data_IF_697941713120
#
_entry.id   IF_697941713120
#
_cell.length_a   1.000
_cell.length_b   1.000
_cell.length_c   1.000
_cell.angle_alpha   90.00
_cell.angle_beta   90.00
_cell.angle_gamma   90.00
#
_symmetry.space_group_name_H-M   'P 1'
#
loop_
_entity.id
_entity.type
_entity.pdbx_description
1 polymer ?
#
# COMPACT_ATOMS: atom_id res chain seq x y z
N UNK A 1 25.51 9.41 -17.74
CA UNK A 1 24.50 8.28 -17.59
C UNK A 1 24.33 7.84 -18.88
N UNK A 2 24.59 6.64 -18.99
CA UNK A 2 24.24 6.02 -20.65
C UNK A 2 23.07 5.78 -21.02
N UNK A 3 22.33 5.99 -22.37
CA UNK A 3 21.13 6.18 -22.21
C UNK A 3 20.80 4.51 -21.98
N UNK A 4 19.35 4.31 -21.43
CA UNK A 4 18.68 3.13 -21.57
C UNK A 4 18.88 1.87 -22.81
N UNK A 5 19.06 0.87 -22.81
CA UNK A 5 19.86 0.04 -23.70
C UNK A 5 18.18 0.21 -24.43
N UNK A 6 17.72 -0.14 -25.44
CA UNK A 6 16.11 -0.09 -26.27
C UNK A 6 16.37 -1.75 -26.31
N UNK A 7 14.71 -1.71 -25.73
CA UNK A 7 14.84 -3.59 -25.78
C UNK A 7 14.96 -4.62 -27.21
N UNK A 8 15.03 -5.69 -27.23
CA UNK A 8 15.22 -6.92 -28.30
C UNK A 8 14.08 -6.75 -28.92
N UNK A 9 13.19 -7.18 -29.83
CA UNK A 9 12.39 -7.32 -30.10
C UNK A 9 11.65 -8.17 -29.71
N UNK A 10 12.36 -9.69 -28.94
CA UNK A 10 11.80 -10.64 -28.19
C UNK A 10 11.33 -10.58 -26.53
N UNK A 11 12.14 -9.69 -26.19
CA UNK A 11 11.93 -8.63 -24.58
C UNK A 11 10.63 -7.69 -24.87
N UNK A 12 10.68 -6.97 -25.94
CA UNK A 12 9.28 -6.01 -26.55
C UNK A 12 7.89 -6.62 -26.85
N UNK A 13 8.11 -8.10 -27.28
CA UNK A 13 7.30 -8.83 -27.43
C UNK A 13 6.76 -9.55 -26.29
N UNK A 14 7.85 -10.13 -25.02
CA UNK A 14 7.40 -10.16 -23.32
C UNK A 14 6.75 -8.92 -23.13
N UNK A 15 7.06 -8.18 -23.06
CA UNK A 15 6.61 -7.13 -22.22
C UNK A 15 5.16 -6.77 -22.87
N UNK A 16 5.06 -6.69 -24.21
CA UNK A 16 3.52 -6.14 -24.64
C UNK A 16 2.43 -7.18 -24.67
N UNK A 17 2.46 -8.90 -24.61
CA UNK A 17 2.06 -9.54 -23.78
C UNK A 17 1.32 -9.44 -22.84
N UNK A 18 2.17 -9.09 -21.98
CA UNK A 18 1.74 -8.69 -20.60
C UNK A 18 0.69 -7.68 -20.16
N UNK A 19 1.39 -6.20 -20.94
CA UNK A 19 0.68 -5.23 -20.95
C UNK A 19 -0.61 -5.15 -21.93
N UNK A 20 -0.80 -6.02 -22.82
CA UNK A 20 -2.28 -6.34 -23.22
C UNK A 20 -3.25 -7.11 -22.82
N UNK A 21 -2.46 -8.19 -21.93
CA UNK A 21 -3.28 -8.65 -20.86
C UNK A 21 -4.43 -7.96 -19.97
N UNK A 22 -2.80 -6.93 -19.43
CA UNK A 22 -3.68 -5.83 -18.14
C UNK A 22 -4.45 -4.62 -18.61
N UNK A 23 -4.30 -4.37 -19.46
CA UNK A 23 -4.76 -3.03 -19.96
C UNK A 23 -5.50 -2.63 -20.79
N UNK A 24 -5.63 -4.29 -21.68
CA UNK A 24 -6.24 -4.57 -23.14
C UNK A 24 -5.52 -4.22 -24.69
N UNK A 25 -6.15 -5.11 -25.46
CA UNK A 25 -5.51 -4.63 -26.99
C UNK A 25 -4.89 -3.01 -27.47
N UNK A 26 -4.11 -3.48 -27.83
CA UNK A 26 -3.55 -2.03 -28.06
C UNK A 26 -2.48 -1.10 -27.21
N UNK A 27 -2.55 -1.66 -25.83
CA UNK A 27 -2.08 -0.79 -24.40
C UNK A 27 -1.05 -0.87 -24.78
N UNK A 28 0.21 -0.04 -24.69
CA UNK A 28 1.72 -0.32 -24.28
C UNK A 28 2.15 0.55 -23.13
N UNK A 29 3.50 0.15 -22.90
CA UNK A 29 4.08 0.68 -21.85
C UNK A 29 4.47 2.23 -22.22
N UNK A 30 4.48 3.43 -21.44
CA UNK A 30 4.35 4.50 -21.55
C UNK A 30 5.79 4.97 -21.82
N UNK A 31 6.58 6.13 -21.73
CA UNK A 31 7.63 6.09 -22.56
C UNK A 31 8.69 5.71 -21.13
N UNK A 32 8.13 6.78 -19.53
CA UNK A 32 8.91 6.45 -18.69
C UNK A 32 9.47 4.82 -17.95
N UNK A 33 7.74 4.24 -18.18
CA UNK A 33 7.71 2.35 -18.00
C UNK A 33 8.40 2.04 -18.92
N UNK A 34 8.85 2.34 -20.44
CA UNK A 34 9.80 1.70 -20.88
C UNK A 34 11.33 1.75 -20.67
N UNK A 35 11.17 2.71 -20.32
CA UNK A 35 12.71 3.20 -20.32
C UNK A 35 13.69 2.32 -18.73
N UNK A 36 12.13 2.70 -17.30
CA UNK A 36 11.85 1.93 -16.43
C UNK A 36 12.59 0.26 -17.16
N UNK A 37 11.40 -0.49 -17.41
CA UNK A 37 11.98 -2.14 -17.89
C UNK A 37 12.92 -2.21 -18.33
N UNK A 38 13.46 -1.36 -19.88
CA UNK A 38 14.81 -0.78 -20.60
C UNK A 38 15.41 -1.24 -19.67
N UNK A 39 16.11 -0.66 -18.48
CA UNK A 39 17.20 -0.18 -17.63
C UNK A 39 17.27 -1.59 -16.43
N UNK A 40 16.15 -2.11 -16.08
CA UNK A 40 16.27 -3.69 -15.64
C UNK A 40 16.91 -4.84 -16.46
N UNK A 41 16.86 -4.83 -17.49
CA UNK A 41 17.04 -5.82 -18.17
C UNK A 41 18.65 -6.21 -18.05
N UNK A 42 19.39 -5.36 -17.75
CA UNK A 42 20.68 -4.88 -17.27
C UNK A 42 20.98 -5.64 -15.94
N UNK A 43 22.16 -6.26 -15.88
CA UNK A 43 22.37 -7.06 -14.36
C UNK A 43 22.92 -5.83 -13.42
N UNK A 44 22.61 -5.74 -12.63
CA UNK A 44 22.83 -4.98 -11.48
C UNK A 44 22.31 -4.06 -11.48
N UNK A 45 21.37 -3.50 -12.06
CA UNK A 45 20.49 -2.10 -12.53
C UNK A 45 19.87 -1.73 -11.34
N UNK A 46 19.49 -0.63 -10.61
CA UNK A 46 19.38 -0.51 -9.94
C UNK A 46 18.39 1.33 -10.38
N UNK A 47 17.17 1.34 -10.39
CA UNK A 47 15.71 2.02 -10.24
C UNK A 47 15.12 2.33 -9.26
N UNK A 48 14.65 3.69 -9.59
CA UNK A 48 14.03 4.02 -8.15
C UNK A 48 12.81 5.00 -9.50
N UNK A 49 11.34 4.59 -9.20
CA UNK A 49 10.19 4.83 -9.88
C UNK A 49 9.09 6.09 -8.80
N UNK A 50 9.15 7.24 -9.00
CA UNK A 50 8.52 8.24 -8.12
C UNK A 50 7.49 8.92 -8.87
N UNK A 51 6.48 8.03 -8.74
CA UNK A 51 5.32 8.32 -9.71
C UNK A 51 3.93 8.28 -9.24
N UNK A 52 2.86 9.24 -9.84
CA UNK A 52 1.98 9.32 -9.22
C UNK A 52 0.73 7.87 -8.88
N UNK A 53 -0.10 7.65 -7.92
CA UNK A 53 -0.91 6.82 -7.65
C UNK A 53 -2.14 6.77 -8.78
N UNK A 54 -2.04 5.38 -9.97
CA UNK A 54 -2.79 5.03 -10.92
C UNK A 54 -1.41 5.20 -12.59
N UNK A 55 -0.30 5.61 -12.17
CA UNK A 55 0.36 5.31 -13.16
C UNK A 55 1.03 4.47 -14.04
N UNK A 56 0.85 3.36 -13.20
CA UNK A 56 1.09 2.04 -13.57
C UNK A 56 1.96 1.04 -13.27
N UNK A 57 2.92 1.74 -11.73
CA UNK A 57 4.46 1.70 -11.58
C UNK A 57 4.24 -0.18 -11.54
N UNK A 58 3.45 -0.80 -11.34
CA UNK A 58 3.60 -2.53 -11.52
C UNK A 58 3.67 -3.22 -12.65
N UNK A 59 3.13 -2.46 -13.99
CA UNK A 59 3.02 -2.55 -15.02
C UNK A 59 4.96 -2.57 -15.50
N UNK A 60 5.59 -1.85 -14.90
CA UNK A 60 7.44 -2.14 -14.72
C UNK A 60 7.52 -3.49 -14.16
N UNK A 61 7.10 -3.80 -12.89
CA UNK A 61 8.00 -5.12 -12.59
C UNK A 61 7.20 -6.33 -12.61
N UNK A 62 5.90 -6.07 -13.87
CA UNK A 62 4.87 -7.23 -14.46
C UNK A 62 6.23 -7.51 -15.76
N UNK A 63 6.14 -6.66 -16.21
CA UNK A 63 6.86 -6.18 -18.08
C UNK A 63 8.61 -6.70 -17.64
N UNK A 64 9.10 -6.64 -16.70
CA UNK A 64 10.25 -6.95 -16.49
C UNK A 64 10.75 -8.39 -16.05
N UNK A 65 9.74 -8.73 -15.20
CA UNK A 65 9.49 -10.35 -15.13
C UNK A 65 9.59 -10.45 -16.00
N UNK A 66 8.03 -10.42 -16.90
CA UNK A 66 8.23 -11.66 -18.48
C UNK A 66 9.22 -11.31 -18.58
N UNK A 67 10.22 -10.83 -19.35
CA UNK A 67 11.47 -10.25 -19.98
C UNK A 67 12.59 -11.14 -19.12
N UNK A 68 12.44 -10.84 -17.72
CA UNK A 68 13.82 -11.84 -17.11
C UNK A 68 13.41 -13.60 -17.74
N UNK A 69 12.18 -13.66 -16.62
CA UNK A 69 11.47 -15.28 -16.92
C UNK A 69 12.14 -15.75 -18.69
N UNK A 70 11.17 -15.07 -19.73
CA UNK A 70 11.67 -15.74 -21.24
C UNK A 70 13.08 -15.86 -21.42
N UNK A 71 14.08 -14.96 -20.71
CA UNK A 71 15.26 -14.98 -20.71
C UNK A 71 15.84 -16.34 -20.36
N UNK A 72 15.19 -17.15 -19.33
CA UNK A 72 15.72 -18.39 -18.30
C UNK A 72 16.49 -17.92 -17.24
N UNK A 73 16.01 -16.15 -16.72
CA UNK A 73 16.48 -16.21 -15.65
C UNK A 73 15.42 -16.30 -14.42
N UNK A 74 15.76 -16.31 -13.11
CA UNK A 74 15.32 -16.08 -11.52
C UNK A 74 14.16 -15.50 -12.04
N UNK A 75 12.73 -15.95 -10.63
CA UNK A 75 11.60 -15.48 -10.01
C UNK A 75 11.78 -14.40 -9.53
N UNK A 76 10.90 -13.18 -9.85
CA UNK A 76 10.71 -12.01 -8.65
C UNK A 76 10.18 -12.04 -7.85
N UNK A 77 10.86 -11.37 -6.78
CA UNK A 77 10.60 -11.23 -5.04
C UNK A 77 10.66 -9.81 -5.01
N UNK A 78 9.25 -9.51 -4.67
CA UNK A 78 8.33 -8.66 -4.40
C UNK A 78 8.11 -8.41 -3.10
N UNK A 79 9.18 -7.38 -2.48
CA UNK A 79 8.98 -6.85 -1.10
C UNK A 79 7.80 -5.86 -0.94
N UNK A 80 6.43 -5.72 -0.15
CA UNK A 80 5.01 -5.14 -0.13
C UNK A 80 4.19 -5.12 1.28
N UNK A 81 4.04 -3.69 1.53
CA UNK A 81 3.90 -3.79 3.32
C UNK A 81 2.13 -4.25 3.43
N UNK A 82 1.55 -4.40 2.41
CA UNK A 82 0.14 -4.73 2.60
C UNK A 82 -0.32 -5.77 2.27
N UNK A 83 -0.88 -6.59 2.81
CA UNK A 83 -1.26 -7.94 2.32
C UNK A 83 -3.12 -7.97 1.62
N UNK A 84 -3.79 -6.98 1.49
CA UNK A 84 -5.11 -6.96 0.92
C UNK A 84 -4.28 -6.38 -0.76
N UNK A 85 -3.16 -5.33 -0.87
CA UNK A 85 -2.03 -5.46 -2.00
C UNK A 85 -1.70 -6.04 -2.91
N UNK A 86 -1.23 -7.11 -1.68
CA UNK A 86 -0.43 -8.46 -2.37
C UNK A 86 -1.70 -9.62 -3.29
N UNK A 87 -2.57 -9.55 -2.45
CA UNK A 87 -3.40 -10.23 -3.00
C UNK A 87 -4.36 -9.83 -4.58
N UNK A 88 -4.18 -8.22 -4.84
CA UNK A 88 -4.81 -7.72 -5.80
C UNK A 88 -3.25 -8.25 -6.83
N UNK A 89 -2.48 -7.94 -6.15
CA UNK A 89 -1.09 -7.75 -7.11
C UNK A 89 -0.67 -9.10 -7.92
N UNK A 90 -1.40 -10.54 -7.05
CA UNK A 90 -1.34 -11.76 -7.49
C UNK A 90 -2.65 -11.53 -8.79
N UNK A 91 -3.67 -11.15 -8.15
CA UNK A 91 -4.59 -11.41 -9.30
C UNK A 91 -4.11 -10.79 -10.94
N UNK A 92 -3.08 -9.69 -10.73
CA UNK A 92 -3.08 -9.14 -11.98
C UNK A 92 -1.82 -9.68 -12.35
N UNK A 93 -1.14 -10.24 -11.65
CA UNK A 93 0.33 -11.00 -11.78
C UNK A 93 -0.56 -12.30 -13.67
N UNK A 94 -1.23 -13.32 -12.65
CA UNK A 94 -2.13 -14.12 -13.17
C UNK A 94 -2.64 -13.87 -14.37
N UNK A 95 -3.01 -12.62 -14.08
CA UNK A 95 -3.96 -11.91 -15.68
C UNK A 95 -3.10 -11.59 -16.64
N UNK A 96 -1.86 -11.19 -16.49
CA UNK A 96 -0.57 -11.25 -17.08
C UNK A 96 0.15 -12.08 -17.44
N UNK A 97 -0.29 -13.64 -17.60
CA UNK A 97 0.46 -14.72 -17.61
C UNK A 97 1.17 -15.08 -16.83
N UNK A 98 1.30 -14.30 -15.39
CA UNK A 98 2.40 -14.65 -14.55
C UNK A 98 2.41 -15.96 -13.49
N UNK A 99 2.81 -16.71 -13.03
CA UNK A 99 2.77 -17.26 -11.64
C UNK A 99 3.04 -16.55 -10.72
N UNK A 100 2.03 -16.15 -9.73
CA UNK A 100 2.30 -15.48 -8.80
C UNK A 100 1.63 -16.07 -7.53
N UNK A 101 2.39 -16.05 -6.39
CA UNK A 101 2.54 -16.32 -4.39
C UNK A 101 2.66 -15.36 -3.99
N UNK A 102 1.73 -15.46 -2.99
CA UNK A 102 2.40 -14.98 -1.41
C UNK A 102 2.52 -15.94 -0.11
N UNK A 103 3.58 -15.10 0.63
CA UNK A 103 4.08 -15.87 2.00
C UNK A 103 3.48 -14.91 2.79
N UNK A 104 2.28 -15.23 3.91
CA UNK A 104 1.82 -14.42 4.88
C UNK A 104 1.17 -15.20 5.97
N UNK A 105 1.13 -14.39 7.09
CA UNK A 105 0.20 -15.42 7.75
C UNK A 105 -1.38 -16.14 8.12
N UNK A 106 -1.75 -15.76 6.94
CA UNK A 106 -3.69 -16.55 6.53
C UNK A 106 -3.28 -17.33 5.77
N UNK A 107 -1.90 -17.67 5.10
CA UNK A 107 -1.52 -18.94 4.13
C UNK A 107 -0.45 -19.67 4.60
N UNK A 108 -0.17 -19.98 6.15
CA UNK A 108 0.73 -20.63 6.42
C UNK A 108 1.02 -22.45 6.28
N UNK A 109 -0.13 -22.91 5.84
CA UNK A 109 -0.32 -24.21 5.46
C UNK A 109 -0.20 -25.02 4.20
N UNK A 110 0.43 -23.70 3.53
CA UNK A 110 0.54 -23.37 1.76
C UNK A 110 2.20 -23.35 2.15
N UNK A 111 2.74 -22.83 2.59
CA UNK A 111 4.13 -22.47 2.37
C UNK A 111 5.07 -23.37 1.96
N UNK A 112 5.12 -24.33 1.94
CA UNK A 112 5.76 -25.84 1.72
C UNK A 112 5.58 -25.86 0.29
N UNK A 113 4.60 -26.14 -0.15
CA UNK A 113 4.25 -26.05 -1.58
C UNK A 113 4.67 -25.32 -2.14
N UNK A 114 4.42 -23.68 -1.86
CA UNK A 114 5.21 -22.53 -2.35
C UNK A 114 6.22 -22.52 -2.60
N UNK A 115 7.37 -22.81 -1.75
CA UNK A 115 8.56 -23.04 -1.46
C UNK A 115 8.90 -24.15 -2.41
N UNK A 116 8.35 -25.42 -2.32
CA UNK A 116 8.69 -26.28 -4.00
C UNK A 116 8.55 -25.34 -5.13
N UNK A 117 7.48 -24.74 -5.45
CA UNK A 117 7.16 -24.38 -6.69
C UNK A 117 8.53 -23.20 -7.08
N UNK A 118 8.81 -22.58 -6.12
CA UNK A 118 9.93 -21.87 -5.99
C UNK A 118 11.33 -22.04 -6.00
N UNK A 119 11.52 -23.63 -5.65
CA UNK A 119 12.74 -24.22 -5.93
C UNK A 119 13.00 -24.98 -7.25
N UNK A 120 11.16 -25.60 -7.47
CA UNK A 120 11.22 -26.15 -9.20
C UNK A 120 11.12 -25.06 -10.25
N UNK A 121 10.88 -23.84 -9.96
CA UNK A 121 10.91 -22.86 -11.18
C UNK A 121 9.68 -22.45 -11.73
N UNK A 122 8.72 -23.35 -11.05
CA UNK A 122 7.30 -22.73 -10.94
C UNK A 122 6.73 -21.56 -10.94
N UNK A 123 7.34 -20.51 -10.09
CA UNK A 123 6.94 -19.38 -9.69
C UNK A 123 7.33 -18.13 -10.55
N UNK A 124 6.96 -17.59 -11.01
CA UNK A 124 7.30 -16.77 -11.57
C UNK A 124 7.96 -14.94 -10.35
N UNK A 125 6.40 -14.97 -9.59
CA UNK A 125 6.97 -13.81 -8.82
C UNK A 125 6.27 -14.13 -7.26
N UNK A 126 6.82 -14.00 -6.18
CA UNK A 126 6.81 -14.35 -5.18
C UNK A 126 6.33 -12.66 -4.13
N UNK A 127 5.91 -12.46 -3.67
CA UNK A 127 5.01 -11.39 -2.99
C UNK A 127 5.75 -12.11 -1.32
N UNK A 128 6.09 -11.16 -0.71
CA UNK A 128 6.04 -11.00 1.00
C UNK A 128 6.44 -9.57 1.51
N UNK A 129 5.87 -9.89 2.94
CA UNK A 129 5.49 -8.50 3.33
C UNK A 129 6.97 -7.88 4.14
N UNK A 130 7.26 -7.14 4.18
CA UNK A 130 8.49 -6.88 5.07
C UNK A 130 8.73 -7.03 6.75
N UNK A 131 7.82 -7.55 7.29
CA UNK A 131 7.54 -8.01 8.79
C UNK A 131 7.74 -9.20 8.43
N UNK A 132 7.78 -10.40 7.64
CA UNK A 132 7.96 -11.60 7.21
C UNK A 132 9.11 -11.54 7.15
N UNK A 133 9.94 -11.19 5.70
CA UNK A 133 11.58 -11.16 5.46
C UNK A 133 12.08 -10.52 6.37
N UNK A 134 12.01 -9.53 7.42
CA UNK A 134 12.57 -9.24 8.83
C UNK A 134 12.58 -10.35 9.97
N UNK A 135 11.53 -11.51 9.76
CA UNK A 135 11.71 -12.40 10.73
C UNK A 135 13.15 -13.54 10.09
N UNK A 136 14.00 -13.77 10.79
CA UNK A 136 15.49 -14.28 10.63
C UNK A 136 15.07 -15.88 10.18
N UNK A 137 14.26 -16.31 10.95
CA UNK A 137 14.09 -17.99 10.09
C UNK A 137 13.44 -18.22 8.70
N UNK A 138 12.21 -17.16 9.10
CA UNK A 138 11.50 -17.34 7.22
C UNK A 138 12.38 -16.27 6.39
N UNK A 139 12.92 -15.42 6.51
CA UNK A 139 13.94 -14.42 5.74
C UNK A 139 15.04 -15.20 4.73
N UNK A 140 15.46 -16.27 5.45
CA UNK A 140 16.69 -17.25 5.27
C UNK A 140 15.98 -18.24 4.33
N UNK A 141 15.01 -18.80 4.72
CA UNK A 141 14.11 -19.96 4.12
C UNK A 141 13.83 -19.25 2.80
N UNK A 142 13.51 -18.34 2.43
CA UNK A 142 13.09 -17.37 1.22
C UNK A 142 14.23 -17.45 1.10
N UNK A 143 15.65 -16.57 0.93
CA UNK A 143 16.46 -16.04 -0.07
C UNK A 143 17.04 -17.63 0.25
N UNK A 144 17.32 -18.86 0.82
CA UNK A 144 17.49 -20.06 0.10
C UNK A 144 16.80 -20.72 -0.53
N UNK A 145 15.61 -20.88 -0.52
CA UNK A 145 14.66 -21.28 -1.58
C UNK A 145 15.16 -20.23 -3.12
N UNK A 146 15.66 -19.40 -3.43
CA UNK A 146 15.93 -18.69 -4.74
C UNK A 146 17.43 -18.50 -4.57
N UNK A 147 18.08 -19.17 -3.60
CA UNK A 147 19.13 -19.88 -3.94
C UNK A 147 20.47 -19.04 -5.19
N UNK A 148 20.50 -17.92 -4.81
CA UNK A 148 21.26 -16.72 -6.20
C UNK A 148 20.63 -16.58 -7.38
N UNK A 149 19.49 -17.34 -7.57
CA UNK A 149 18.86 -17.03 -9.04
C UNK A 149 17.62 -16.48 -8.55
N UNK A 150 17.72 -15.60 -7.54
CA UNK A 150 16.71 -14.03 -8.22
C UNK A 150 16.83 -13.26 -9.15
N UNK A 151 16.08 -13.24 -10.37
CA UNK A 151 15.95 -12.36 -11.41
C UNK A 151 15.92 -10.85 -11.32
N UNK A 152 14.70 -10.76 -10.33
CA UNK A 152 14.67 -9.23 -9.80
C UNK A 152 13.95 -8.87 -8.48
N UNK A 153 14.64 -8.08 -7.95
CA UNK A 153 14.09 -7.78 -6.69
C UNK A 153 13.18 -6.25 -6.69
N UNK A 154 11.78 -6.12 -6.46
CA UNK A 154 10.97 -5.17 -5.97
C UNK A 154 10.68 -4.78 -4.63
N UNK A 155 11.06 -3.03 -4.57
CA UNK A 155 10.42 -3.05 -3.28
C UNK A 155 9.41 -2.04 -3.27
N UNK A 156 8.61 -2.28 -3.37
CA UNK A 156 6.82 -1.67 -3.27
C UNK A 156 7.10 -0.68 -1.62
N UNK A 157 6.42 0.52 -2.33
CA UNK A 157 6.14 1.68 -1.47
C UNK A 157 7.54 1.89 -0.70
N UNK A 158 8.51 1.93 -1.27
CA UNK A 158 9.61 2.26 -1.08
C UNK A 158 9.90 3.46 -0.33
N UNK A 159 9.30 4.46 0.03
CA UNK A 159 9.25 5.30 0.69
C UNK A 159 9.64 5.00 2.62
N UNK A 160 8.91 3.70 2.70
CA UNK A 160 8.84 3.43 4.32
C UNK A 160 10.40 2.67 4.54
N UNK A 161 11.13 2.68 3.48
CA UNK A 161 12.71 2.56 3.42
C UNK A 161 13.34 3.71 4.49
N UNK A 162 12.74 4.67 3.86
CA UNK A 162 13.48 5.52 4.47
C UNK A 162 13.20 6.60 6.02
N UNK A 163 14.04 6.89 6.67
CA UNK A 163 13.88 7.00 8.43
C UNK A 163 13.15 8.74 7.91
N UNK A 164 12.97 9.40 6.75
CA UNK A 164 12.56 10.67 6.78
C UNK A 164 10.70 10.32 5.94
N UNK A 165 10.39 8.86 6.14
CA UNK A 165 9.35 8.90 4.90
C UNK A 165 7.87 9.15 6.28
N UNK A 166 6.83 9.61 5.84
CA UNK A 166 6.17 9.43 6.87
C UNK A 166 5.76 8.32 7.31
N UNK A 167 5.95 7.25 6.85
CA UNK A 167 5.41 5.45 7.04
C UNK A 167 6.49 4.97 7.33
N UNK A 168 7.67 5.34 7.97
CA UNK A 168 8.96 4.96 8.55
C UNK A 168 8.25 3.09 8.90
N UNK A 169 8.55 2.18 8.59
CA UNK A 169 8.44 0.67 9.09
C UNK A 169 9.62 0.44 9.31
N UNK A 170 10.32 0.19 10.61
CA UNK A 170 11.65 -0.88 11.44
C UNK A 170 11.99 -1.87 10.49
N UNK A 171 10.83 -2.42 9.63
CA UNK A 171 11.25 -3.68 9.60
C UNK A 171 11.45 -4.02 8.12
N UNK A 172 11.41 -2.68 7.56
CA UNK A 172 12.36 -2.33 5.55
C UNK A 172 13.79 -2.31 6.62
N UNK A 173 14.27 -1.91 7.27
CA UNK A 173 15.48 -2.29 7.71
C UNK A 173 16.52 -3.33 7.56
N UNK A 174 15.24 -4.30 7.46
CA UNK A 174 16.05 -5.78 6.91
C UNK A 174 15.83 -6.12 4.92
N UNK A 175 14.97 -5.10 4.46
CA UNK A 175 15.45 -5.03 3.35
C UNK A 175 16.35 -4.41 3.03
N UNK A 176 17.04 -3.32 3.60
CA UNK A 176 17.94 -2.47 3.19
C UNK A 176 19.70 -4.10 3.37
N UNK A 177 19.58 -4.94 4.46
CA UNK A 177 19.96 -6.38 4.83
C UNK A 177 20.41 -6.63 3.69
N UNK A 178 19.03 -7.20 2.76
CA UNK A 178 18.72 -8.31 2.17
C UNK A 178 19.56 -7.94 0.10
N UNK A 179 19.03 -6.30 0.51
CA UNK A 179 20.16 -5.37 -0.56
C UNK A 179 21.76 -5.72 -0.72
N UNK A 180 21.83 -5.88 0.79
CA UNK A 180 23.81 -6.09 0.99
C UNK A 180 24.19 -7.92 0.81
N UNK A 181 22.95 -8.72 0.95
CA UNK A 181 23.33 -9.99 0.63
C UNK A 181 23.18 -10.15 -0.56
N UNK A 182 22.67 -9.73 -1.06
CA UNK A 182 21.97 -9.89 -2.33
C UNK A 182 22.73 -10.28 -3.58
N UNK A 183 23.16 -10.64 -4.83
CA UNK A 183 23.90 -10.95 -5.98
C UNK A 183 23.82 -9.76 -6.25
N UNK A 184 25.17 -8.82 -6.68
CA UNK A 184 25.28 -7.52 -7.09
C UNK A 184 24.78 -7.60 -8.44
N UNK A 185 24.84 -9.06 -9.60
CA UNK A 185 24.31 -8.91 -10.44
C UNK A 185 22.48 -8.69 -10.83
N UNK A 186 21.83 -9.24 -9.37
CA UNK A 186 20.22 -8.86 -9.72
C UNK A 186 19.90 -7.85 -9.56
N UNK A 187 18.91 -7.41 -10.87
CA UNK A 187 18.50 -5.74 -10.63
C UNK A 187 17.72 -5.85 -9.79
N UNK A 188 17.13 -4.39 -9.14
CA UNK A 188 16.25 -4.01 -8.43
C UNK A 188 15.49 -2.59 -8.47
N UNK A 189 14.26 -2.71 -8.64
CA UNK A 189 13.53 -1.78 -8.70
C UNK A 189 12.98 -0.94 -7.53
N UNK A 190 12.59 -0.36 -7.00
CA UNK A 190 12.15 0.31 -6.05
C UNK A 190 10.59 1.55 -6.39
N UNK A 191 9.63 1.72 -5.91
CA UNK A 191 8.74 2.32 -6.17
C UNK A 191 7.93 3.03 -5.61
N UNK A 192 7.31 3.79 -5.77
CA UNK A 192 6.39 4.86 -4.74
C UNK A 192 5.78 5.94 -5.10
N UNK A 193 5.10 6.28 -4.71
CA UNK A 193 4.20 7.64 -5.20
C UNK A 193 4.13 8.75 -4.10
N UNK A 194 4.57 8.48 -2.72
CA UNK A 194 4.13 10.03 -1.96
C UNK A 194 5.78 10.52 -1.81
N UNK A 195 6.81 10.12 -1.96
CA UNK A 195 8.33 10.32 -2.10
C UNK A 195 8.38 11.92 -2.74
N UNK A 196 8.98 12.63 -0.86
CA UNK A 196 9.83 14.04 -1.39
C UNK A 196 10.92 14.22 -2.29
N UNK A 197 11.44 14.92 -2.20
CA UNK A 197 12.89 15.31 -2.74
C UNK A 197 14.09 14.69 -2.20
N UNK A 198 13.49 14.63 -0.43
CA UNK A 198 14.42 14.18 0.42
C UNK A 198 14.60 12.52 0.60
N UNK A 199 13.10 12.33 0.94
CA UNK A 199 12.93 11.01 0.87
C UNK A 199 13.30 9.91 -0.62
N UNK A 200 13.21 11.02 -1.84
CA UNK A 200 13.57 10.27 -3.14
C UNK A 200 15.40 10.29 -2.86
N UNK A 201 16.02 11.34 -2.75
CA UNK A 201 17.42 11.20 -1.91
C UNK A 201 17.55 10.32 -1.50
N UNK A 202 16.99 9.88 -0.56
CA UNK A 202 17.60 9.10 0.35
C UNK A 202 17.58 7.50 0.09
N UNK A 203 16.45 7.29 -0.59
CA UNK A 203 16.22 5.77 -1.28
C UNK A 203 17.30 5.52 -1.77
N UNK A 204 17.27 6.24 -2.83
CA UNK A 204 18.34 6.50 -4.16
C UNK A 204 19.56 6.19 -3.43
N UNK A 205 20.23 6.76 -2.49
CA UNK A 205 21.34 6.67 -1.77
C UNK A 205 21.59 5.27 -1.10
N UNK A 206 20.31 4.53 -0.80
CA UNK A 206 20.55 3.20 -0.05
C UNK A 206 20.44 2.14 -1.25
N UNK A 207 19.63 2.61 -2.57
CA UNK A 207 19.47 1.08 -3.87
C UNK A 207 21.56 1.28 -4.13
N UNK A 208 21.96 2.47 -4.09
CA UNK A 208 23.48 2.37 -4.54
C UNK A 208 23.64 3.95 -5.60
N UNK A 209 24.84 4.25 -5.53
CA UNK A 209 25.10 5.54 -6.44
C UNK A 209 25.16 5.86 -7.57
N UNK A 210 24.60 4.45 -8.13
CA UNK A 210 24.36 4.34 -9.73
C UNK A 210 22.68 4.26 -10.31
N UNK A 211 21.97 4.24 -9.24
CA UNK A 211 20.68 4.49 -9.23
C UNK A 211 19.64 5.29 -10.40
N UNK A 212 19.53 4.88 -11.18
CA UNK A 212 18.20 5.49 -12.09
C UNK A 212 17.00 5.81 -11.66
N UNK A 213 16.84 7.55 -11.20
CA UNK A 213 15.48 7.96 -10.85
C UNK A 213 14.67 8.57 -11.65
N UNK A 214 13.56 7.68 -12.03
CA UNK A 214 12.10 8.13 -13.03
C UNK A 214 11.34 8.96 -11.89
N UNK A 215 11.32 10.49 -11.80
CA UNK A 215 10.24 11.13 -11.21
C UNK A 215 9.36 11.87 -12.02
N UNK A 216 8.11 11.58 -12.01
CA UNK A 216 6.86 12.28 -12.54
C UNK A 216 6.47 13.34 -11.77
N UNK A 217 5.23 14.12 -12.65
CA UNK A 217 4.52 14.81 -11.79
C UNK A 217 3.61 14.03 -11.00
N UNK A 218 3.46 14.33 -9.51
CA UNK A 218 2.63 13.78 -8.71
C UNK A 218 1.38 14.17 -8.37
N UNK A 219 1.17 15.40 -8.96
CA UNK A 219 0.02 16.21 -9.44
C UNK A 219 -1.03 15.54 -10.32
N UNK A 220 -2.03 14.80 -10.36
CA UNK A 220 -3.05 14.46 -10.93
C UNK A 220 -4.10 15.46 -11.67
N UNK A 221 -4.40 15.46 -12.94
CA UNK A 221 -5.20 17.07 -13.50
C UNK A 221 -6.66 16.48 -13.23
N UNK A 222 -6.71 15.15 -13.45
CA UNK A 222 -8.46 15.15 -12.91
C UNK A 222 -8.97 15.40 -12.04
N UNK A 223 -8.23 15.61 -10.94
CA UNK A 223 -8.40 15.90 -9.21
C UNK A 223 -8.86 17.08 -8.79
N UNK A 224 -10.26 17.58 -9.07
CA UNK A 224 -10.60 18.80 -8.29
C UNK A 224 -11.09 18.86 -7.38
N UNK A 225 -9.84 19.68 -6.04
CA UNK A 225 -9.50 19.81 -5.08
C UNK A 225 -10.19 21.17 -4.47
N UNK A 226 -10.79 20.78 -3.35
CA UNK A 226 -12.11 21.50 -2.41
C UNK A 226 -11.77 21.82 -1.60
N UNK A 227 -11.50 22.61 -0.49
CA UNK A 227 -11.55 22.66 1.13
C UNK A 227 -12.92 23.93 1.52
N UNK A 228 -13.10 23.29 2.62
CA UNK A 228 -14.64 24.06 3.64
C UNK A 228 -13.72 23.93 4.56
N UNK A 229 -13.76 25.13 5.42
CA UNK A 229 -13.31 25.31 6.70
C UNK A 229 -14.38 26.12 7.67
N UNK A 230 -14.06 25.88 8.65
CA UNK A 230 -14.94 26.67 9.84
C UNK A 230 -16.54 26.30 10.10
N UNK A 231 -16.53 24.94 9.38
CA UNK A 231 -18.24 23.95 10.04
C UNK A 231 -17.73 23.29 11.05
N UNK A 232 -19.00 23.46 11.75
CA UNK A 232 -19.39 22.66 13.03
C UNK A 232 -19.65 20.73 12.68
N UNK A 233 -18.97 20.03 13.52
CA UNK A 233 -19.12 18.95 13.19
C UNK A 233 -20.50 18.21 12.40
N UNK A 234 -21.91 18.75 13.20
CA UNK A 234 -22.68 18.22 12.72
C UNK A 234 -22.87 19.31 10.79
N UNK A 235 -22.74 20.53 10.89
CA UNK A 235 -22.68 21.01 9.63
C UNK A 235 -21.95 20.31 8.69
N UNK A 236 -20.61 19.77 9.04
CA UNK A 236 -19.69 18.81 7.74
C UNK A 236 -20.68 17.66 7.88
N UNK A 237 -21.74 16.83 8.75
CA UNK A 237 -22.34 15.95 8.33
C UNK A 237 -23.36 16.44 7.63
N UNK A 238 -24.24 17.36 7.57
CA UNK A 238 -24.85 17.87 7.21
C UNK A 238 -24.55 17.78 5.45
N UNK A 239 -23.30 18.66 5.75
CA UNK A 239 -23.04 18.75 4.11
C UNK A 239 -23.02 17.78 3.61
N UNK A 240 -22.29 16.71 3.78
CA UNK A 240 -22.42 15.32 3.33
C UNK A 240 -23.35 14.47 2.76
N UNK A 241 -24.44 14.53 3.93
CA UNK A 241 -25.88 14.15 3.38
C UNK A 241 -26.75 14.87 2.45
N UNK A 242 -26.25 16.01 2.76
CA UNK A 242 -27.34 17.00 1.69
C UNK A 242 -26.01 16.93 0.06
N UNK A 243 -24.90 17.06 -0.05
CA UNK A 243 -24.05 17.09 -1.45
C UNK A 243 -24.22 15.56 -1.83
N UNK A 244 -24.21 14.54 -1.21
CA UNK A 244 -23.42 13.42 -1.31
C UNK A 244 -24.41 13.01 -2.94
N UNK A 245 -25.92 13.05 -3.19
CA UNK A 245 -26.41 12.43 -4.02
C UNK A 245 -25.82 13.75 -5.32
N UNK A 246 -25.57 14.59 -5.77
CA UNK A 246 -25.17 15.21 -6.48
C UNK A 246 -23.70 14.85 -6.99
N UNK A 247 -22.68 14.64 -6.07
CA UNK A 247 -21.45 14.19 -6.14
C UNK A 247 -20.98 12.95 -7.59
N UNK A 248 -20.47 13.14 -8.27
CA UNK A 248 -20.66 11.99 -9.71
C UNK A 248 -19.93 10.46 -9.19
N UNK A 249 -20.59 9.61 -9.69
CA UNK A 249 -20.37 8.18 -9.39
C UNK A 249 -20.34 7.57 -8.19
N UNK A 250 -19.81 6.91 -7.66
CA UNK A 250 -19.52 6.37 -6.40
C UNK A 250 -18.31 6.98 -6.10
N UNK A 251 -18.28 7.20 -4.71
CA UNK A 251 -16.94 7.63 -3.58
C UNK A 251 -16.57 6.78 -2.21
N UNK A 252 -15.49 7.55 -1.81
CA UNK A 252 -15.20 7.14 -0.41
C UNK A 252 -15.42 8.67 0.54
N UNK A 253 -15.97 8.53 1.33
CA UNK A 253 -16.14 9.53 2.44
C UNK A 253 -15.66 9.08 3.92
N UNK A 254 -14.18 9.69 4.23
CA UNK A 254 -13.48 9.68 5.00
C UNK A 254 -13.45 10.23 6.24
N UNK A 255 -13.92 9.40 7.35
CA UNK A 255 -14.16 10.10 9.18
C UNK A 255 -12.62 9.62 9.18
N UNK A 256 -12.70 10.20 10.62
CA UNK A 256 -11.25 10.51 11.75
C UNK A 256 -11.78 9.34 12.36
N UNK A 257 -12.49 8.82 12.89
CA UNK A 257 -13.00 7.71 13.89
C UNK A 257 -14.50 6.71 13.46
N UNK A 258 -13.93 5.63 14.12
CA UNK A 258 -15.31 4.67 13.77
C UNK A 258 -16.54 5.00 14.26
N UNK A 259 -16.81 6.11 15.30
CA UNK A 259 -17.89 6.15 15.49
C UNK A 259 -18.45 7.65 14.93
N UNK A 260 -17.54 8.37 13.87
CA UNK A 260 -17.71 9.27 12.51
C UNK A 260 -18.52 8.34 11.83
N UNK A 261 -17.73 7.41 11.10
CA UNK A 261 -18.07 6.84 10.22
C UNK A 261 -19.62 6.43 10.27
N UNK A 262 -20.05 5.17 11.81
CA UNK A 262 -21.44 5.23 11.63
C UNK A 262 -22.09 6.34 12.02
N UNK A 263 -22.35 7.57 12.52
CA UNK A 263 -22.74 8.61 12.65
C UNK A 263 -23.58 8.92 11.17
N UNK A 264 -22.04 9.34 10.76
CA UNK A 264 -22.17 10.01 9.28
C UNK A 264 -23.03 8.95 8.42
N UNK A 265 -23.30 7.56 8.64
CA UNK A 265 -24.02 6.91 7.89
C UNK A 265 -25.25 6.94 8.07
N UNK A 266 -25.77 7.03 9.94
CA UNK A 266 -27.12 7.31 10.13
C UNK A 266 -28.20 8.85 9.74
N UNK A 267 -26.98 9.61 9.79
CA UNK A 267 -27.17 10.74 9.14
C UNK A 267 -27.61 11.09 8.15
N UNK A 268 -26.80 10.55 6.69
CA UNK A 268 -26.93 9.95 5.24
C UNK A 268 -28.67 9.64 4.90
N UNK A 269 -28.60 8.02 5.76
CA UNK A 269 -30.04 7.50 5.74
C UNK A 269 -30.63 8.11 6.55
N UNK A 270 -30.96 9.11 7.53
CA UNK A 270 -32.00 9.67 8.29
C UNK A 270 -32.75 10.77 7.28
N UNK A 271 -31.91 10.96 6.31
CA UNK A 271 -32.04 12.40 5.08
C UNK A 271 -32.69 11.64 3.67
N UNK A 272 -32.22 10.32 3.70
CA UNK A 272 -32.42 9.82 2.32
C UNK A 272 -33.25 8.35 2.34
N UNK A 273 -33.38 7.77 3.65
CA UNK A 273 -33.34 6.57 3.55
C UNK A 273 -32.77 5.74 2.88
N UNK A 274 -33.44 4.53 2.20
CA UNK A 274 -32.70 4.02 1.04
C UNK A 274 -32.77 4.02 -0.20
N UNK A 275 -32.52 5.48 -0.71
CA UNK A 275 -32.54 6.07 -1.91
C UNK A 275 -31.10 6.19 -2.37
N UNK A 276 -30.35 6.16 -1.08
CA UNK A 276 -29.00 6.68 -0.80
C UNK A 276 -28.24 5.42 -0.50
N UNK A 277 -27.61 4.20 -0.85
CA UNK A 277 -26.95 3.12 -0.50
C UNK A 277 -25.44 3.45 0.02
N UNK A 278 -25.25 3.52 1.08
CA UNK A 278 -24.07 3.71 1.94
C UNK A 278 -23.72 2.62 3.35
N UNK A 279 -22.49 2.79 3.12
CA UNK A 279 -21.89 1.79 4.18
C UNK A 279 -20.73 2.13 4.90
N UNK A 280 -21.18 1.75 6.62
CA UNK A 280 -19.67 1.97 7.15
C UNK A 280 -18.68 0.75 6.83
N UNK A 281 -17.13 1.44 6.73
CA UNK A 281 -16.03 0.97 6.49
C UNK A 281 -14.99 1.28 7.41
N UNK A 282 -15.10 -0.10 8.38
CA UNK A 282 -13.94 0.22 9.46
C UNK A 282 -13.11 -1.02 9.54
N UNK A 283 -11.81 -0.68 10.31
CA UNK A 283 -10.88 -1.96 11.39
C UNK A 283 -11.83 -3.16 11.68
N UNK A 284 -13.09 -2.75 12.66
CA UNK A 284 -14.01 -3.92 13.30
C UNK A 284 -14.53 -4.58 12.17
N UNK A 285 -14.88 -4.53 11.14
CA UNK A 285 -15.55 -5.15 10.15
C UNK A 285 -14.78 -6.38 9.69
N UNK A 286 -15.05 -7.55 10.30
CA UNK A 286 -14.67 -9.04 9.69
C UNK A 286 -14.14 -8.89 7.90
N UNK A 287 -13.01 -9.73 7.70
CA UNK A 287 -12.43 -10.00 6.63
C UNK A 287 -13.73 -9.80 5.24
N UNK A 288 -14.99 -10.86 5.39
CA UNK A 288 -16.05 -11.29 4.82
C UNK A 288 -16.80 -10.17 4.26
N UNK A 289 -17.24 -9.52 5.65
CA UNK A 289 -17.84 -8.28 5.14
C UNK A 289 -17.31 -6.85 4.52
N UNK A 290 -15.95 -6.72 5.49
CA UNK A 290 -14.96 -5.85 4.20
C UNK A 290 -14.93 -6.20 2.87
N UNK A 291 -14.83 -7.75 2.38
CA UNK A 291 -14.60 -7.90 0.73
C UNK A 291 -15.64 -7.29 -0.17
N UNK A 292 -17.16 -7.99 0.77
CA UNK A 292 -18.37 -7.55 0.39
C UNK A 292 -18.63 -5.86 -0.09
N UNK A 293 -18.27 -5.48 0.27
CA UNK A 293 -18.45 -3.92 0.69
C UNK A 293 -17.59 -3.39 -0.77
N UNK A 294 -16.30 -4.21 -0.12
CA UNK A 294 -15.18 -3.49 -1.59
C UNK A 294 -15.97 -3.52 -2.67
N UNK A 295 -16.61 -5.04 -3.30
CA UNK A 295 -16.85 -5.46 -4.28
C UNK A 295 -18.10 -4.92 -4.58
N UNK A 296 -19.15 -4.14 -3.36
CA UNK A 296 -20.54 -3.63 -3.49
C UNK A 296 -19.92 -1.72 -4.02
N UNK A 297 -19.00 -1.74 -3.81
CA UNK A 297 -18.64 -0.39 -4.10
C UNK A 297 -17.40 -0.27 -5.45
N UNK A 298 -17.13 -1.36 -5.71
CA UNK A 298 -16.27 -1.76 -6.94
C UNK A 298 -17.56 -1.95 -7.99
N UNK A 299 -18.55 -2.45 -7.70
CA UNK A 299 -19.88 -2.68 -9.09
C UNK A 299 -20.51 -1.59 -8.77
N UNK A 300 -20.39 -0.34 -8.44
CA UNK A 300 -21.47 0.78 -7.73
C UNK A 300 -22.73 0.29 -7.31
N UNK A 301 -22.17 -0.71 -6.78
CA UNK A 301 -23.71 -0.87 -6.03
C UNK A 301 -23.97 -0.29 -4.68
N UNK A 302 -23.20 0.52 -4.17
CA UNK A 302 -23.48 1.99 -2.90
C UNK A 302 -23.03 2.93 -3.90
N UNK A 303 -23.58 4.09 -3.17
CA UNK A 303 -22.80 5.69 -3.74
C UNK A 303 -21.62 5.99 -2.51
N UNK A 304 -21.79 5.71 -2.11
CA UNK A 304 -20.21 5.87 -0.78
C UNK A 304 -20.46 4.51 -0.08
N UNK A 305 -18.56 4.39 0.48
CA UNK A 305 -18.58 3.96 1.34
C UNK A 305 -17.97 5.07 2.66
N UNK A 306 -18.51 5.15 3.75
CA UNK A 306 -17.97 5.99 4.79
C UNK A 306 -17.12 5.31 5.96
N UNK A 307 -15.59 5.28 5.38
CA UNK A 307 -14.51 4.61 5.90
C UNK A 307 -13.62 5.11 6.74
N UNK A 308 -12.84 4.76 7.49
CA UNK A 308 -11.72 5.25 8.37
C UNK A 308 -10.87 4.92 7.53
N UNK A 309 -9.80 5.15 8.51
CA UNK A 309 -8.20 4.60 7.13
C UNK A 309 -7.79 3.12 6.96
N UNK A 310 -8.81 2.66 7.43
CA UNK A 310 -9.19 0.89 7.52
C UNK A 310 -9.21 0.73 5.69
N UNK A 311 -10.05 1.58 5.21
CA UNK A 311 -10.21 1.61 3.71
C UNK A 311 -9.03 2.62 2.72
N UNK A 312 -7.61 1.67 3.71
CA UNK A 312 -6.39 2.02 3.28
C UNK A 312 -5.68 1.80 2.04
N UNK A 313 -4.20 1.54 1.77
CA UNK A 313 -3.88 1.25 0.68
C UNK A 313 -4.30 0.02 -0.26
N UNK A 314 -4.38 -0.21 -1.24
CA UNK A 314 -4.87 -1.79 -1.95
C UNK A 314 -6.07 -1.63 -2.60
N UNK A 315 -6.67 -0.91 -2.41
CA UNK A 315 -8.74 -0.16 -2.71
C UNK A 315 -8.29 -0.01 -4.28
N UNK A 316 -8.64 -0.28 -5.28
CA UNK A 316 -8.58 0.02 -6.66
C UNK A 316 -9.73 0.24 -7.19
N UNK A 317 -10.45 1.45 -7.82
CA UNK A 317 -11.52 1.62 -8.30
C UNK A 317 -11.05 2.56 -9.32
N UNK A 318 -11.07 2.26 -10.73
CA UNK A 318 -10.85 3.23 -11.91
C UNK A 318 -11.74 4.67 -12.01
N UNK A 319 -13.11 4.20 -11.77
CA UNK A 319 -14.22 5.14 -11.86
C UNK A 319 -14.83 6.09 -10.67
N UNK A 320 -13.60 5.77 -9.41
CA UNK A 320 -13.84 6.33 -8.29
C UNK A 320 -14.44 7.72 -8.51
N UNK A 321 -15.48 8.30 -8.74
CA UNK A 321 -15.79 9.86 -9.37
C UNK A 321 -15.48 10.84 -7.67
N UNK A 322 -15.88 10.38 -6.35
CA UNK A 322 -15.35 11.10 -5.34
C UNK A 322 -14.60 11.58 -4.05
N UNK A 323 -13.91 11.31 -3.65
CA UNK A 323 -13.04 11.59 -2.08
C UNK A 323 -13.95 13.10 -1.68
N UNK A 324 -14.48 12.48 -0.20
CA UNK A 324 -14.91 13.60 0.68
C UNK A 324 -14.14 13.46 1.46
N UNK A 325 -13.12 14.18 2.77
CA UNK A 325 -12.87 13.83 3.97
C UNK A 325 -13.59 14.66 5.25
N UNK A 326 -13.71 14.26 5.86
CA UNK A 326 -15.10 14.82 7.16
C UNK A 326 -14.12 15.09 8.47
N UNK A 327 -12.67 16.10 8.37
CA UNK A 327 -11.82 16.03 8.95
C UNK A 327 -10.49 16.03 8.31
N UNK A 328 -9.54 16.40 8.90
CA UNK A 328 -8.20 16.84 7.91
C UNK A 328 -7.45 15.07 8.37
N UNK A 329 -6.92 14.55 7.23
CA UNK A 329 -6.14 13.29 7.85
C UNK A 329 -4.71 13.69 8.56
N UNK A 330 -3.90 12.40 8.56
CA UNK A 330 -3.05 13.12 9.79
C UNK A 330 -1.55 13.45 9.46
N UNK A 331 -1.75 13.57 7.48
CA UNK A 331 -0.37 14.08 7.35
C UNK A 331 -1.02 14.77 5.64
N UNK A 332 -0.18 15.27 5.29
CA UNK A 332 -0.17 15.76 3.63
C UNK A 332 -0.29 14.27 3.00
N UNK A 333 0.70 13.50 3.02
CA UNK A 333 0.98 12.30 2.50
C UNK A 333 0.14 11.22 2.14
N UNK A 334 -0.73 10.89 3.99
CA UNK A 334 -1.85 10.43 3.87
C UNK A 334 -3.25 11.00 3.00
N UNK A 335 -3.32 12.46 3.41
CA UNK A 335 -4.70 12.79 2.59
C UNK A 335 -4.08 12.41 1.04
N UNK A 336 -2.78 12.58 0.14
CA UNK A 336 -2.45 12.61 -1.54
C UNK A 336 -2.63 10.49 -0.99
N UNK A 337 -2.92 9.72 -0.72
CA UNK A 337 -3.15 8.64 -0.86
C UNK A 337 -4.36 8.27 -0.75
N UNK A 338 -4.96 8.86 -0.18
CA UNK A 338 -6.63 8.98 -0.06
C UNK A 338 -7.12 9.43 -1.24
N UNK A 339 -7.30 11.00 -1.78
CA UNK A 339 -7.31 11.05 -2.88
C UNK A 339 -7.09 11.26 -4.27
N UNK A 340 -5.66 10.27 -3.90
CA UNK A 340 -5.32 9.22 -4.96
C UNK A 340 -5.86 8.69 -5.35
N UNK A 341 -7.26 7.76 -5.06
CA UNK A 341 -7.93 6.82 -5.15
C UNK A 341 -9.30 7.25 -6.31
N UNK A 342 -9.51 8.69 -6.28
CA UNK A 342 -10.38 9.40 -7.30
C UNK A 342 -9.82 9.36 -8.55
N UNK A 343 -10.57 9.40 -9.55
CA UNK A 343 -10.68 9.95 -11.21
C UNK A 343 -9.14 9.55 -11.66
N UNK A 344 -9.30 7.54 -11.56
CA UNK A 344 -7.55 7.06 -12.01
C UNK A 344 -8.62 7.08 -13.39
N UNK A 345 -9.16 6.59 -13.90
CA UNK A 345 -10.27 6.38 -15.28
C UNK A 345 -10.92 7.24 -15.86
N UNK A 346 -10.66 8.49 -15.12
CA UNK A 346 -11.77 9.46 -15.59
C UNK A 346 -10.70 10.85 -15.79
N UNK A 347 -11.69 11.82 -16.28
CA UNK A 347 -11.62 12.89 -16.93
C UNK A 347 -11.67 14.00 -15.61
N UNK A 348 -12.53 13.82 -14.80
CA UNK A 348 -12.82 14.27 -13.31
C UNK A 348 -13.22 14.13 -12.63
N UNK A 349 -12.75 13.77 -11.23
CA UNK A 349 -12.94 13.84 -9.94
C UNK A 349 -13.20 14.66 -9.07
N UNK A 350 -14.08 14.86 -7.90
CA UNK A 350 -14.21 15.91 -7.09
C UNK A 350 -13.58 14.93 -5.68
N UNK A 351 -12.65 16.47 -5.59
CA UNK A 351 -12.08 16.00 -4.04
C UNK A 351 -12.70 17.24 -3.18
N UNK A 352 -13.32 16.86 -1.60
CA UNK A 352 -13.52 17.95 -0.76
C UNK A 352 -12.61 17.25 0.84
N UNK A 353 -11.90 18.50 1.08
CA UNK A 353 -11.90 18.55 2.79
C UNK A 353 -12.52 19.09 3.30
N UNK A 354 -13.28 18.91 4.50
CA UNK A 354 -14.10 19.52 5.24
C UNK A 354 -13.02 19.44 6.32
N UNK A 355 -12.71 20.56 6.43
CA UNK A 355 -11.45 20.87 7.57
C UNK A 355 -12.09 21.73 9.01
N UNK A 356 -11.22 21.60 10.06
CA UNK A 356 -11.28 21.89 11.59
C UNK A 356 -10.74 22.03 12.26
N UNK A 357 -10.53 22.97 12.80
CA UNK A 357 -9.65 23.05 13.70
C UNK A 357 -9.51 22.38 15.16
N UNK A 358 -10.24 21.58 15.20
CA UNK A 358 -10.13 20.61 16.00
C UNK A 358 -10.06 19.04 16.31
N UNK A 359 -9.97 19.06 14.63
CA UNK A 359 -9.27 17.66 14.05
C UNK A 359 -7.67 17.29 14.66
N UNK A 360 -7.17 18.26 14.99
CA UNK A 360 -5.98 18.54 15.44
C UNK A 360 -5.91 17.37 16.94
N UNK A 361 -7.01 18.14 17.59
CA UNK A 361 -6.63 17.35 19.09
C UNK A 361 -6.95 15.69 18.90
N UNK A 362 -7.37 15.31 17.57
CA UNK A 362 -7.60 13.91 17.39
C UNK A 362 -6.42 13.45 17.24
N UNK A 363 -5.76 14.07 16.62
CA UNK A 363 -4.57 13.27 16.21
C UNK A 363 -3.48 13.28 16.91
N UNK A 364 -3.58 14.46 18.18
CA UNK A 364 -3.08 14.83 19.17
C UNK A 364 -2.90 13.43 20.24
N UNK A 365 -4.20 13.08 19.95
CA UNK A 365 -4.91 12.20 21.49
C UNK A 365 -4.07 10.70 20.23
N UNK A 366 -4.40 10.51 18.91
CA UNK A 366 -3.64 9.06 18.42
C UNK A 366 -1.95 8.64 18.75
N UNK A 367 -1.48 9.96 18.67
CA UNK A 367 -0.10 10.31 18.33
C UNK A 367 0.42 9.86 20.04
N UNK A 368 -0.34 10.02 21.29
CA UNK A 368 -0.06 10.30 22.43
C UNK A 368 -0.43 8.90 23.19
N UNK A 369 -1.41 8.60 22.52
CA UNK A 369 -2.82 6.76 23.44
C UNK A 369 -1.18 6.08 23.40
N UNK A 370 -0.44 6.30 21.79
CA UNK A 370 0.38 4.88 22.04
C UNK A 370 1.78 4.83 22.81
N UNK A 371 1.89 6.59 23.61
CA UNK A 371 3.02 6.18 24.06
C UNK A 371 2.93 5.80 25.78
N UNK A 372 3.61 4.53 26.34
CA UNK A 372 3.39 3.64 27.11
C UNK A 372 3.55 4.99 28.44
N UNK A 373 2.93 4.74 29.58
CA UNK A 373 2.82 5.60 30.91
C UNK A 373 4.46 5.73 31.28
N UNK A 374 5.07 6.54 31.49
CA UNK A 374 6.55 6.50 31.90
C UNK A 374 6.71 5.89 33.24
N UNK A 375 5.67 5.49 34.07
CA UNK A 375 5.64 5.49 35.15
C UNK A 375 4.94 3.58 35.29
N UNK A 376 4.42 3.68 34.65
CA UNK A 376 4.07 1.87 34.33
C UNK A 376 5.17 1.41 33.52
N UNK A 377 5.74 2.01 33.12
CA UNK A 377 7.20 1.54 32.29
C UNK A 377 7.47 1.35 33.32
N UNK A 378 8.31 2.25 34.30
CA UNK A 378 9.29 1.77 35.61
C UNK A 378 8.98 1.18 36.66
N UNK A 379 7.38 0.86 36.64
CA UNK A 379 7.33 0.00 37.61
C UNK A 379 7.21 -1.49 36.96
N UNK A 380 7.21 -2.02 35.62
CA UNK A 380 7.43 -3.05 35.02
C UNK A 380 8.84 -3.33 35.22
N UNK A 381 9.80 -2.60 34.69
CA UNK A 381 11.16 -2.84 34.57
C UNK A 381 11.44 -3.11 35.67
N UNK A 382 10.98 -2.49 37.05
CA UNK A 382 11.39 -2.51 38.11
C UNK A 382 11.00 -3.98 38.76
N UNK A 383 10.07 -4.70 38.54
CA UNK A 383 9.00 -5.58 38.17
C UNK A 383 9.34 -6.89 37.70
N UNK A 384 10.41 -6.51 36.62
CA UNK A 384 11.23 -7.31 35.86
C UNK A 384 12.41 -7.85 36.06
N UNK A 385 12.92 -7.25 37.12
CA UNK A 385 14.10 -6.62 37.27
C UNK A 385 14.40 -7.87 38.78
N UNK A 386 13.27 -7.88 39.67
CA UNK A 386 13.02 -8.44 40.62
C UNK A 386 12.38 -10.23 40.81
N UNK A 387 12.49 -10.07 39.32
CA UNK A 387 11.09 -11.58 39.09
C UNK A 387 12.01 -12.84 38.39
N UNK A 388 12.45 -13.80 39.34
CA UNK A 388 12.45 -15.36 39.33
C UNK A 388 12.14 -16.16 37.78
N UNK A 389 10.65 -15.24 37.65
CA UNK A 389 10.70 -15.76 35.63
C UNK A 389 9.20 -14.14 35.52
N UNK A 390 10.35 -13.55 34.47
CA UNK A 390 9.73 -12.62 34.02
C UNK A 390 8.66 -13.00 33.01
N UNK A 391 8.54 -13.75 32.43
CA UNK A 391 6.86 -14.11 31.49
C UNK A 391 5.50 -13.86 32.40
N UNK A 392 6.10 -14.43 34.08
CA UNK A 392 4.92 -14.20 34.70
C UNK A 392 4.52 -12.81 35.13
N UNK A 393 5.44 -11.94 35.18
CA UNK A 393 5.04 -10.71 35.38
C UNK A 393 4.33 -9.87 34.50
N UNK A 394 5.07 -9.65 33.23
CA UNK A 394 4.03 -9.28 32.22
C UNK A 394 2.44 -9.69 31.90
N UNK A 395 2.36 -11.18 32.02
CA UNK A 395 0.61 -11.59 32.19
C UNK A 395 0.06 -10.77 33.30
N UNK A 396 0.83 -10.71 34.63
CA UNK A 396 -0.08 -10.16 35.30
C UNK A 396 -0.26 -8.73 35.53
N UNK A 397 0.59 -7.68 34.86
CA UNK A 397 0.68 -6.14 34.39
C UNK A 397 -0.75 -6.44 33.61
N UNK A 398 -0.51 -7.06 32.41
CA UNK A 398 -1.79 -7.03 31.23
C UNK A 398 -2.88 -7.48 32.25
N UNK A 399 -3.17 -8.31 32.64
CA UNK A 399 -4.12 -8.93 33.28
C UNK A 399 -5.13 -8.01 34.60
N UNK A 400 -4.08 -7.02 34.92
CA UNK A 400 -4.40 -6.19 36.09
C UNK A 400 -5.30 -4.69 35.30
N UNK A 401 -4.92 -4.79 34.37
CA UNK A 401 -5.45 -3.16 33.39
C UNK A 401 -6.82 -3.57 33.34
N UNK A 402 -6.91 -5.05 32.41
CA UNK A 402 -8.46 -5.71 32.09
C UNK A 402 -9.66 -5.40 33.14
N UNK A 403 -8.87 -5.66 34.17
CA UNK A 403 -9.62 -5.56 35.61
C UNK A 403 -10.45 -3.85 36.10
N UNK A 404 -9.61 -3.45 36.10
CA UNK A 404 -9.99 -1.89 36.33
C UNK A 404 -10.61 -0.78 35.57
N UNK A 405 -10.87 -1.87 34.06
CA UNK A 405 -12.36 -0.81 33.34
C UNK A 405 -13.34 -1.19 33.32
N UNK A 406 -14.14 -2.45 34.13
CA UNK A 406 -14.98 -2.47 34.64
C UNK A 406 -15.78 -1.21 35.04
N UNK A 407 -16.94 -0.86 34.92
CA UNK A 407 -18.05 0.19 35.16
C UNK A 407 -18.80 -0.21 36.71
#
# INVERSE_FOLDING_TARGET
MTAPATLTAAQQHAADAVITSLAGPGARLRDDQLTAVSALTAPGARVLVVQATGWGKSAVYWSATAIIRAAGGGPTLIVSPLLSLMRDQVAAAHRGGLSAATLNSSNIGEWSAIEERLRGGDLDVLLVSPERLANPGFGRRVLDALAGNLGLLVIDEAHAVSDWGHDFRPDYRRVADVLRDLNPATPVLATTATANARVTADVAEQLGTQTLVLRGPLARKSLHLNVLDGLSPIQRYAWVAQSLPALPGSGIVYALTVADADRLVDAIRAVHGDDIAVAAYTGQLDADRRHELEDALLHNRVKALVATSALGMGYDKPDLGFVVHVGSPPSPVSYYQQVGRAGRALDDAVVMLLASATDDRIWEYFATATIPDPDKMRDLITALDDADEPQSVVCLLYTSDAADERP
#
